data_IF_219449006704
#
_entry.id   IF_219449006704
#
_cell.length_a   1.000
_cell.length_b   1.000
_cell.length_c   1.000
_cell.angle_alpha   90.00
_cell.angle_beta   90.00
_cell.angle_gamma   90.00
#
_symmetry.space_group_name_H-M   'P 1'
#
loop_
_entity.id
_entity.type
_entity.pdbx_description
1 polymer ?
#
# COMPACT_ATOMS: atom_id res chain seq x y z
N UNK A 1 -8.85 11.50 15.95
CA UNK A 1 -10.00 11.30 14.95
C UNK A 1 -9.58 11.18 13.43
N UNK A 2 -10.60 10.64 12.86
CA UNK A 2 -10.14 10.32 11.95
C UNK A 2 -10.01 11.10 10.38
N UNK A 3 -9.41 10.64 9.32
CA UNK A 3 -9.04 11.18 8.52
C UNK A 3 -9.78 11.40 7.48
N UNK A 4 -10.70 10.74 7.60
CA UNK A 4 -12.05 10.79 6.61
C UNK A 4 -12.12 11.99 5.49
N UNK A 5 -12.16 11.92 4.23
CA UNK A 5 -12.67 13.02 3.11
C UNK A 5 -11.61 14.25 3.42
N UNK A 6 -10.24 14.10 3.92
CA UNK A 6 -9.06 14.65 3.73
C UNK A 6 -8.22 13.95 2.82
N UNK A 7 -7.74 15.29 1.95
CA UNK A 7 -6.47 14.93 0.70
C UNK A 7 -5.25 13.95 1.63
N UNK A 8 -4.57 13.34 0.92
CA UNK A 8 -3.21 12.81 1.45
C UNK A 8 -2.04 14.00 1.55
N UNK A 9 -1.62 13.78 2.37
CA UNK A 9 0.01 14.59 2.67
C UNK A 9 1.04 14.11 1.62
N UNK A 10 1.94 15.79 1.37
CA UNK A 10 2.50 14.73 0.98
C UNK A 10 3.76 13.75 1.25
N UNK A 11 4.31 13.08 0.91
CA UNK A 11 5.27 11.98 1.04
C UNK A 11 6.22 11.25 -0.12
N UNK A 12 7.24 11.06 0.29
CA UNK A 12 8.26 10.54 -0.44
C UNK A 12 8.83 9.05 0.57
N UNK A 13 8.83 7.78 0.22
CA UNK A 13 8.87 6.89 0.75
C UNK A 13 10.36 5.64 -0.34
N UNK A 14 11.37 4.56 0.48
CA UNK A 14 11.63 3.53 -0.15
C UNK A 14 10.71 2.71 0.05
N UNK A 15 10.45 2.25 -1.11
CA UNK A 15 9.71 1.07 -1.13
C UNK A 15 10.71 -0.36 -1.76
N UNK A 16 9.90 -1.65 -1.52
CA UNK A 16 10.31 -2.94 -1.83
C UNK A 16 9.58 -3.35 -2.60
N UNK A 17 9.72 -3.27 -4.22
CA UNK A 17 8.97 -4.33 -4.88
C UNK A 17 9.78 -5.19 -6.21
N UNK A 18 9.11 -5.95 -6.56
CA UNK A 18 9.78 -7.49 -6.93
C UNK A 18 10.79 -7.64 -6.94
N UNK A 19 11.87 -7.44 -5.84
CA UNK A 19 13.68 -7.89 -5.29
C UNK A 19 14.16 -6.04 -5.73
N UNK A 20 13.56 -4.85 -6.20
CA UNK A 20 14.08 -3.68 -5.92
C UNK A 20 13.71 -2.66 -5.24
N UNK A 21 14.91 -1.89 -5.01
CA UNK A 21 14.40 -0.64 -4.12
C UNK A 21 13.77 0.32 -5.35
N UNK A 22 12.47 1.11 -4.78
CA UNK A 22 11.97 2.10 -5.62
C UNK A 22 11.61 3.38 -5.05
N UNK A 23 11.37 4.48 -5.81
CA UNK A 23 10.56 5.23 -4.37
C UNK A 23 9.55 5.69 -5.04
N UNK A 24 8.56 5.84 -3.90
CA UNK A 24 7.07 6.13 -3.68
C UNK A 24 6.69 7.88 -3.13
N UNK A 25 5.61 8.17 -3.83
CA UNK A 25 5.36 9.39 -3.33
C UNK A 25 3.93 9.89 -3.51
N UNK A 26 3.40 11.04 -2.53
CA UNK A 26 2.07 10.95 -3.01
C UNK A 26 1.29 11.46 -4.74
N UNK A 27 2.66 11.81 -5.27
CA UNK A 27 2.16 11.72 -6.75
C UNK A 27 2.01 10.57 -7.71
N UNK A 28 2.36 9.21 -7.25
CA UNK A 28 2.24 7.87 -7.62
C UNK A 28 0.92 7.43 -7.36
N UNK A 29 0.24 7.67 -6.51
CA UNK A 29 -1.28 7.40 -5.90
C UNK A 29 -2.37 8.12 -6.54
N UNK A 30 -2.24 9.41 -7.80
CA UNK A 30 -2.91 10.29 -8.29
C UNK A 30 -3.40 9.34 -8.92
N UNK A 31 -4.67 9.31 -9.68
CA UNK A 31 -5.68 8.74 -10.47
C UNK A 31 -5.85 7.79 -10.60
N UNK A 32 -5.11 6.90 -9.40
CA UNK A 32 -5.51 5.80 -9.54
C UNK A 32 -6.46 5.32 -8.03
N UNK A 33 -7.22 4.27 -7.77
CA UNK A 33 -7.35 3.80 -6.28
C UNK A 33 -6.60 3.52 -5.37
N UNK A 34 -6.45 3.75 -4.28
CA UNK A 34 -4.87 3.83 -3.62
C UNK A 34 -5.30 2.99 -2.37
N UNK A 35 -5.17 1.76 -2.05
CA UNK A 35 -4.74 1.12 -0.22
C UNK A 35 -3.71 1.44 -0.05
N UNK A 36 -3.55 2.07 1.18
CA UNK A 36 -2.07 2.47 2.09
C UNK A 36 -2.39 1.30 3.39
N UNK A 37 -1.66 0.35 2.95
CA UNK A 37 -2.00 -0.68 4.58
C UNK A 37 -0.43 -0.13 5.58
N UNK A 38 -1.30 0.32 6.81
CA UNK A 38 0.18 0.14 7.62
C UNK A 38 0.09 -1.18 8.91
N UNK A 39 0.80 -1.82 8.64
CA UNK A 39 1.43 -2.98 9.80
C UNK A 39 2.05 -2.12 10.64
N UNK A 40 2.09 -3.19 12.05
CA UNK A 40 3.57 -2.70 13.15
C UNK A 40 4.79 -2.35 12.84
N UNK A 41 5.03 -4.04 11.97
CA UNK A 41 6.45 -4.11 12.12
C UNK A 41 6.76 -5.39 11.08
N UNK A 42 7.43 -5.75 10.56
CA UNK A 42 8.02 -6.85 9.72
C UNK A 42 8.39 -8.10 11.07
N UNK A 43 8.50 -9.10 10.83
CA UNK A 43 8.87 -10.30 11.16
C UNK A 43 8.09 -10.86 12.38
N UNK A 44 7.27 -9.93 12.67
CA UNK A 44 5.76 -9.98 13.61
C UNK A 44 4.79 -10.91 13.35
N UNK A 45 3.98 -11.78 14.35
CA UNK A 45 3.25 -12.80 14.31
C UNK A 45 1.82 -12.80 13.11
N UNK A 46 1.45 -11.13 13.13
CA UNK A 46 0.36 -11.24 12.75
C UNK A 46 -0.02 -10.45 11.77
N UNK A 47 1.52 -10.01 10.98
CA UNK A 47 1.66 -8.90 9.82
C UNK A 47 1.95 -9.87 8.61
N UNK A 48 2.26 -11.03 9.02
CA UNK A 48 2.39 -11.62 7.42
C UNK A 48 0.79 -12.35 6.99
N UNK A 49 0.11 -12.86 8.15
CA UNK A 49 -1.26 -12.95 7.61
C UNK A 49 -1.84 -12.31 6.58
N UNK A 50 -1.94 -10.89 7.82
CA UNK A 50 -2.90 -9.58 7.08
C UNK A 50 -2.00 -9.29 5.39
N UNK A 51 -0.60 -9.54 5.47
CA UNK A 51 -0.25 -9.83 4.04
C UNK A 51 -0.16 -10.22 3.10
N UNK A 52 -0.37 -11.70 3.77
CA UNK A 52 -0.43 -12.45 2.48
C UNK A 52 -2.36 -13.00 2.24
N UNK A 53 -3.11 -12.18 2.91
CA UNK A 53 -4.24 -11.89 1.98
C UNK A 53 -4.49 -11.28 1.20
N UNK A 54 -3.95 -9.92 1.53
CA UNK A 54 -3.76 -8.88 0.47
C UNK A 54 -3.25 -8.98 -1.02
N UNK A 55 -2.27 -10.04 -0.82
CA UNK A 55 -1.55 -10.62 -2.16
C UNK A 55 -2.23 -11.78 -2.90
N UNK A 56 -2.72 -12.70 -1.85
CA UNK A 56 -3.96 -13.86 -2.42
C UNK A 56 -5.03 -12.71 -3.34
N UNK A 57 -5.45 -11.75 -2.79
CA UNK A 57 -6.92 -10.80 -3.37
C UNK A 57 -5.84 -9.29 -4.31
N UNK A 58 -5.01 -9.90 -4.69
CA UNK A 58 -4.22 -8.88 -5.56
C UNK A 58 -4.19 -8.60 -6.99
N UNK A 59 -4.80 -9.54 -7.75
CA UNK A 59 -5.29 -9.66 -8.45
C UNK A 59 -6.94 -9.55 -9.22
N UNK A 60 -7.53 -9.54 -7.79
CA UNK A 60 -8.71 -8.71 -8.27
C UNK A 60 -8.88 -7.10 -7.75
N UNK A 61 -7.71 -6.58 -6.75
CA UNK A 61 -7.65 -5.20 -6.49
C UNK A 61 -6.70 -4.88 -7.90
N UNK A 62 -6.49 -5.05 -8.78
CA UNK A 62 -5.84 -4.85 -10.09
C UNK A 62 -6.91 -4.68 -10.62
N UNK A 63 -7.70 -6.19 -11.13
CA UNK A 63 -8.92 -5.76 -11.92
C UNK A 63 -9.54 -4.80 -11.82
N UNK A 64 -10.39 -4.20 -10.15
CA UNK A 64 -10.36 -2.61 -9.99
C UNK A 64 -9.68 -1.69 -10.36
N UNK A 65 -8.61 -1.85 -10.69
CA UNK A 65 -7.81 -0.66 -10.98
C UNK A 65 -7.42 -0.20 -9.37
N UNK A 66 -7.07 -1.19 -8.67
CA UNK A 66 -6.83 -0.48 -7.10
C UNK A 66 -5.45 -0.94 -7.22
N UNK A 67 -4.34 -0.25 -6.58
CA UNK A 67 -3.12 0.15 -5.96
C UNK A 67 -3.00 -0.74 -5.05
N UNK A 68 -2.18 -1.36 -4.61
CA UNK A 68 -1.72 -1.62 -2.71
C UNK A 68 -0.45 -1.16 -2.68
N UNK A 69 -0.48 -0.60 -1.18
CA UNK A 69 1.39 -0.05 -0.79
C UNK A 69 0.70 -0.38 0.78
N UNK A 70 2.37 -1.56 1.22
CA UNK A 70 2.35 -1.47 2.27
C UNK A 70 3.56 -1.32 2.92
#
# INVERSE_FOLDING_TARGET
MALINTPIKPFKANAFHNGKFTTVSDQDLKGKWSVVFFYPADFTFVCPTELGDLADHYDTFKAMGVEIYA
#
